data_IF_136521034614
#
_entry.id   IF_136521034614
#
_cell.length_a   1.000
_cell.length_b   1.000
_cell.length_c   1.000
_cell.angle_alpha   90.00
_cell.angle_beta   90.00
_cell.angle_gamma   90.00
#
_symmetry.space_group_name_H-M   'P 1'
#
loop_
_entity.id
_entity.type
_entity.pdbx_description
1 polymer ?
#
# COMPACT_ATOMS: atom_id res chain seq x y z
N UNK A 1 10.14 -22.95 6.47
CA UNK A 1 9.69 -22.31 7.68
C UNK A 1 8.23 -21.56 7.40
N UNK A 2 7.51 -21.19 8.48
CA UNK A 2 6.20 -20.84 8.25
C UNK A 2 5.81 -19.76 7.85
N UNK A 3 5.93 -18.97 6.31
CA UNK A 3 6.24 -17.40 6.13
C UNK A 3 4.85 -17.12 6.27
N UNK A 4 3.72 -17.69 6.91
CA UNK A 4 2.09 -16.68 6.96
C UNK A 4 2.58 -15.21 7.08
N UNK A 5 1.95 -14.36 6.06
CA UNK A 5 1.52 -13.17 6.80
C UNK A 5 1.07 -12.60 7.78
N UNK A 6 1.80 -12.31 8.58
CA UNK A 6 1.23 -11.39 10.12
C UNK A 6 0.53 -10.04 9.78
N UNK A 7 -0.74 -9.97 10.34
CA UNK A 7 -0.96 -8.64 10.28
C UNK A 7 -0.06 -7.38 10.81
N UNK A 8 0.52 -6.50 10.24
CA UNK A 8 0.92 -5.27 10.82
C UNK A 8 0.16 -4.44 11.33
N UNK A 9 0.62 -3.41 12.31
CA UNK A 9 0.14 -2.06 12.73
C UNK A 9 0.98 -1.08 12.40
N UNK A 10 0.84 -1.13 11.30
CA UNK A 10 1.96 0.41 10.55
C UNK A 10 1.07 1.31 10.89
N UNK A 11 2.02 2.70 10.84
CA UNK A 11 0.46 3.80 10.81
C UNK A 11 0.80 4.62 9.78
N UNK A 12 0.27 5.13 8.73
CA UNK A 12 -0.15 5.87 7.75
C UNK A 12 1.24 6.60 7.36
N UNK A 13 1.51 7.47 8.45
CA UNK A 13 2.87 8.03 8.53
C UNK A 13 4.24 6.98 8.07
N UNK A 14 4.29 5.72 8.76
CA UNK A 14 5.29 4.79 8.11
C UNK A 14 5.41 4.70 7.00
N UNK A 15 3.92 3.73 6.43
CA UNK A 15 3.82 3.39 5.16
C UNK A 15 4.08 4.26 4.13
N UNK A 16 4.09 5.68 4.55
CA UNK A 16 4.07 7.11 3.47
C UNK A 16 5.66 7.14 3.21
N UNK A 17 6.22 7.02 4.49
CA UNK A 17 7.60 6.94 4.57
C UNK A 17 8.86 6.26 4.26
N UNK A 18 8.06 4.89 4.17
CA UNK A 18 8.47 3.97 3.59
C UNK A 18 8.72 3.82 2.17
N UNK A 19 7.60 4.50 1.18
CA UNK A 19 7.16 4.47 0.36
C UNK A 19 8.35 5.65 -0.57
N UNK A 20 8.27 6.68 -0.03
CA UNK A 20 9.49 8.06 -0.23
C UNK A 20 10.96 7.27 -0.03
N UNK A 21 11.10 6.67 0.58
CA UNK A 21 12.70 5.79 0.72
C UNK A 21 12.80 5.02 -0.17
N UNK A 22 11.63 4.76 -0.85
CA UNK A 22 11.76 3.23 -1.75
C UNK A 22 11.84 1.98 -1.20
N UNK A 23 11.36 1.73 0.16
CA UNK A 23 11.58 0.72 0.71
C UNK A 23 10.02 0.24 0.27
N UNK A 24 8.95 0.83 0.19
CA UNK A 24 7.71 0.37 -0.45
C UNK A 24 7.85 0.87 -1.78
N UNK A 25 7.95 -0.23 -3.18
CA UNK A 25 6.52 0.55 -4.46
C UNK A 25 5.70 -0.55 -4.78
N UNK A 26 5.42 0.49 -5.84
CA UNK A 26 4.48 -0.49 -6.33
C UNK A 26 4.96 -1.21 -7.76
N UNK A 27 4.19 -2.44 -7.96
CA UNK A 27 5.10 -3.43 -8.86
C UNK A 27 4.80 -2.82 -10.30
N UNK A 28 5.88 -3.37 -11.27
CA UNK A 28 5.73 -2.94 -12.73
C UNK A 28 4.39 -3.33 -13.13
N UNK A 29 3.65 -4.74 -12.54
CA UNK A 29 2.70 -5.29 -13.00
C UNK A 29 1.48 -4.94 -12.58
N UNK A 30 1.19 -3.96 -11.46
CA UNK A 30 0.15 -2.93 -11.22
C UNK A 30 -0.80 -2.53 -12.42
N UNK A 31 -1.75 -2.78 -12.53
CA UNK A 31 -2.84 -2.28 -13.13
C UNK A 31 -2.55 -0.87 -12.83
N UNK A 32 -3.34 -0.28 -14.45
CA UNK A 32 -3.21 1.43 -14.49
C UNK A 32 -4.39 1.46 -12.99
N UNK A 33 -4.41 2.91 -13.04
CA UNK A 33 -5.55 3.58 -11.51
C UNK A 33 -6.73 3.70 -12.47
N UNK A 34 -7.74 3.04 -11.62
CA UNK A 34 -9.20 3.21 -12.82
C UNK A 34 -9.59 3.95 -11.60
N UNK A 35 -9.60 4.29 -10.35
CA UNK A 35 -10.52 4.98 -9.25
C UNK A 35 -10.83 6.51 -9.56
N UNK A 36 -11.82 6.57 -10.49
CA UNK A 36 -12.70 7.93 -10.47
C UNK A 36 -12.78 8.63 -9.09
N UNK A 37 -12.60 10.08 -8.99
CA UNK A 37 -12.93 11.06 -8.12
C UNK A 37 -13.63 10.66 -7.40
N UNK A 38 -14.85 9.93 -7.72
CA UNK A 38 -15.84 10.12 -6.46
C UNK A 38 -15.81 8.69 -5.64
N UNK A 39 -15.08 7.77 -5.92
CA UNK A 39 -14.81 6.72 -5.22
C UNK A 39 -13.77 6.86 -4.77
N UNK A 40 -12.95 7.37 -5.06
CA UNK A 40 -11.69 8.32 -4.09
C UNK A 40 -11.86 8.94 -3.09
N UNK A 41 -12.93 9.75 -2.80
CA UNK A 41 -13.86 11.08 -1.72
C UNK A 41 -14.38 9.81 -1.03
N UNK A 42 -15.11 8.87 -1.54
CA UNK A 42 -15.83 7.76 -0.44
C UNK A 42 -14.93 7.16 0.54
N UNK A 43 -13.64 6.64 -0.14
CA UNK A 43 -13.06 6.20 0.77
C UNK A 43 -12.51 6.94 1.69
N UNK A 44 -12.16 8.22 1.29
CA UNK A 44 -11.73 8.81 2.48
C UNK A 44 -12.83 9.25 3.29
N UNK A 45 -14.14 9.27 3.42
CA UNK A 45 -14.93 9.40 4.05
C UNK A 45 -15.38 8.44 4.58
N UNK A 46 -15.17 6.96 4.32
CA UNK A 46 -15.16 5.78 5.39
C UNK A 46 -13.77 5.93 6.01
N UNK A 47 -12.64 6.70 6.24
CA UNK A 47 -11.26 6.28 6.81
C UNK A 47 -11.95 7.88 7.43
N UNK A 48 -12.32 8.93 7.34
CA UNK A 48 -12.62 9.91 8.30
C UNK A 48 -14.08 9.63 9.04
N UNK A 49 -14.55 8.28 8.70
CA UNK A 49 -15.95 7.93 9.94
C UNK A 49 -15.36 6.63 10.87
N UNK A 50 -13.99 6.30 10.22
CA UNK A 50 -13.45 5.12 11.31
C UNK A 50 -13.90 3.97 10.82
N UNK A 51 -14.68 3.67 9.42
CA UNK A 51 -15.06 2.71 8.65
C UNK A 51 -13.59 1.73 8.54
N UNK A 52 -13.99 0.18 8.44
CA UNK A 52 -13.23 -0.31 8.48
C UNK A 52 -12.78 -0.31 6.54
N UNK A 53 -11.57 0.30 6.32
CA UNK A 53 -10.89 0.39 4.90
C UNK A 53 -10.07 -1.17 3.87
N UNK A 54 -10.45 -2.28 4.92
CA UNK A 54 -9.36 -3.52 4.20
C UNK A 54 -8.33 -3.22 4.61
N UNK A 55 -7.34 -3.88 4.03
CA UNK A 55 -5.77 -4.42 3.97
C UNK A 55 -4.67 -4.14 3.15
N UNK A 56 -3.65 -3.74 3.23
CA UNK A 56 -2.65 -3.72 2.17
C UNK A 56 -2.07 -4.78 2.50
N UNK A 57 -1.44 -5.41 1.19
CA UNK A 57 -0.64 -6.77 1.55
C UNK A 57 0.84 -6.49 0.55
N UNK A 58 1.50 -7.14 1.29
CA UNK A 58 2.98 -6.10 1.18
C UNK A 58 4.00 -7.85 0.87
N UNK A 59 4.50 -7.58 -0.49
CA UNK A 59 5.41 -8.55 -0.88
C UNK A 59 6.55 -8.94 -0.74
N UNK A 60 7.27 -9.13 0.56
CA UNK A 60 8.93 -8.87 0.46
C UNK A 60 10.41 -9.51 -0.32
N UNK A 61 10.51 -9.01 -0.88
CA UNK A 61 11.88 -9.65 -1.66
C UNK A 61 13.32 -8.92 -1.63
N UNK A 62 14.08 -10.06 -1.79
CA UNK A 62 15.55 -10.10 -1.31
C UNK A 62 16.13 -9.03 -2.08
N UNK A 63 15.59 -9.00 -3.54
CA UNK A 63 16.32 -7.96 -4.07
C UNK A 63 15.67 -6.30 -4.30
N UNK A 64 16.81 -5.57 -4.26
CA UNK A 64 15.70 -4.15 -4.27
C UNK A 64 15.42 -4.04 -5.47
N UNK A 65 14.18 -3.27 -5.31
CA UNK A 65 13.46 -2.88 -6.94
C UNK A 65 14.46 -1.71 -7.45
N UNK A 66 15.44 -2.32 -8.24
CA UNK A 66 15.88 -1.22 -9.06
C UNK A 66 15.19 -0.22 -10.21
N UNK A 67 15.09 1.05 -9.85
CA UNK A 67 14.57 1.67 -10.61
C UNK A 67 14.31 1.83 -12.13
N UNK A 68 13.31 2.12 -12.18
CA UNK A 68 12.39 1.42 -13.54
C UNK A 68 12.32 2.97 -14.24
N UNK A 69 13.20 2.97 -15.65
CA UNK A 69 13.15 4.03 -16.46
C UNK A 69 11.73 4.23 -16.86
#
# INVERSE_FOLDING_TARGET
MNNQPKPDSKTYDDLISDVKKGIIKVPKFQRDFVWDLKATAKLLDSILKGYPIGTFILWETDQRINDIK
#
